data_IF_152479498665
#
_entry.id   IF_152479498665
#
_cell.length_a   1.000
_cell.length_b   1.000
_cell.length_c   1.000
_cell.angle_alpha   90.00
_cell.angle_beta   90.00
_cell.angle_gamma   90.00
#
_symmetry.space_group_name_H-M   'P 1'
#
loop_
_entity.id
_entity.type
_entity.pdbx_description
1 polymer ?
#
# COMPACT_ATOMS: atom_id res chain seq x y z
N UNK A 1 -10.39 -9.44 -52.07
CA UNK A 1 -9.27 -9.26 -50.90
C UNK A 1 -10.22 -9.33 -49.42
N UNK A 2 -9.54 -10.37 -48.76
CA UNK A 2 -10.08 -9.99 -47.31
C UNK A 2 -9.60 -8.30 -46.29
N UNK A 3 -10.69 -7.80 -45.98
CA UNK A 3 -10.58 -6.69 -45.37
C UNK A 3 -10.03 -6.84 -43.96
N UNK A 4 -9.58 -6.19 -43.28
CA UNK A 4 -9.74 -6.05 -41.75
C UNK A 4 -11.64 -5.93 -40.65
N UNK A 5 -11.91 -4.90 -41.73
CA UNK A 5 -13.07 -4.52 -41.56
C UNK A 5 -14.28 -4.89 -41.78
N UNK A 6 -14.23 -6.28 -42.72
CA UNK A 6 -14.94 -6.89 -43.24
C UNK A 6 -15.03 -8.37 -42.10
N UNK A 7 -13.98 -8.48 -41.02
CA UNK A 7 -14.09 -8.94 -39.30
C UNK A 7 -15.75 -8.87 -39.03
N UNK A 8 -15.94 -9.85 -38.33
CA UNK A 8 -17.17 -9.57 -36.74
C UNK A 8 -16.83 -8.64 -36.00
N UNK A 9 -17.63 -7.91 -35.51
CA UNK A 9 -17.12 -7.07 -34.13
C UNK A 9 -16.25 -7.85 -33.47
N UNK A 10 -16.90 -9.21 -32.89
CA UNK A 10 -16.23 -9.76 -31.67
C UNK A 10 -14.87 -9.93 -32.12
N UNK A 11 -14.00 -10.19 -33.45
CA UNK A 11 -13.25 -10.58 -33.62
C UNK A 11 -12.05 -9.26 -33.81
N UNK A 12 -12.99 -8.02 -34.05
CA UNK A 12 -12.27 -6.73 -34.02
C UNK A 12 -12.33 -6.54 -32.44
N UNK A 13 -13.06 -6.73 -31.62
CA UNK A 13 -12.63 -6.71 -30.29
C UNK A 13 -11.59 -7.27 -29.79
N UNK A 14 -11.41 -8.71 -29.81
CA UNK A 14 -10.36 -9.64 -29.59
C UNK A 14 -8.68 -9.22 -30.25
N UNK A 15 -8.66 -8.60 -31.19
CA UNK A 15 -7.60 -7.56 -31.85
C UNK A 15 -7.69 -6.54 -31.32
N UNK A 16 -8.36 -5.84 -30.54
CA UNK A 16 -8.16 -4.55 -29.67
C UNK A 16 -7.59 -5.05 -28.51
N UNK A 17 -7.89 -6.07 -27.65
CA UNK A 17 -7.42 -6.68 -26.74
C UNK A 17 -5.95 -7.14 -26.52
N UNK A 18 -5.33 -7.24 -27.82
CA UNK A 18 -3.91 -7.73 -27.96
C UNK A 18 -3.39 -6.36 -28.79
N UNK A 19 -4.21 -5.04 -28.55
CA UNK A 19 -3.23 -3.93 -29.75
C UNK A 19 -2.56 -3.31 -27.94
N UNK A 20 -1.36 -2.69 -28.20
CA UNK A 20 -0.11 -1.86 -27.18
C UNK A 20 -1.41 -1.21 -26.79
N UNK A 21 -1.42 -0.62 -25.44
CA UNK A 21 -2.32 0.59 -24.65
C UNK A 21 -1.72 2.09 -25.43
N UNK A 22 -1.05 2.12 -25.72
CA UNK A 22 -0.74 3.62 -26.46
C UNK A 22 -1.07 3.83 -28.04
N UNK A 23 -1.43 2.72 -28.55
CA UNK A 23 -2.11 2.37 -30.27
C UNK A 23 -3.29 2.21 -29.91
N UNK A 24 -4.20 2.15 -28.83
CA UNK A 24 -5.79 2.24 -28.83
C UNK A 24 -6.19 3.18 -29.17
N UNK A 25 -5.36 4.90 -28.75
CA UNK A 25 -5.63 5.92 -29.25
C UNK A 25 -6.22 6.38 -30.89
N UNK A 26 -5.08 5.55 -31.51
CA UNK A 26 -4.80 5.93 -33.17
C UNK A 26 -6.04 4.73 -33.35
N UNK A 27 -5.91 3.45 -32.86
CA UNK A 27 -7.07 2.51 -33.53
C UNK A 27 -8.57 3.39 -33.72
N UNK A 28 -8.72 3.55 -32.34
CA UNK A 28 -9.95 4.49 -32.29
C UNK A 28 -10.27 5.59 -33.21
N UNK A 29 -9.20 6.45 -33.61
CA UNK A 29 -9.49 7.39 -34.76
C UNK A 29 -9.59 7.06 -36.27
N UNK A 30 -9.41 5.47 -36.44
CA UNK A 30 -9.18 5.48 -37.97
C UNK A 30 -10.79 5.32 -38.26
N UNK A 31 -11.55 4.76 -37.81
CA UNK A 31 -12.88 4.61 -38.23
C UNK A 31 -13.79 4.27 -37.14
N UNK A 32 -15.27 3.85 -37.79
CA UNK A 32 -16.36 3.58 -36.41
C UNK A 32 -16.41 2.08 -35.42
N UNK A 33 -15.83 1.03 -37.04
CA UNK A 33 -15.84 -0.12 -36.19
C UNK A 33 -14.73 -0.45 -35.22
N UNK A 34 -13.68 0.29 -35.87
CA UNK A 34 -12.11 0.04 -34.75
C UNK A 34 -12.51 1.14 -33.36
N UNK A 35 -13.00 1.74 -33.72
CA UNK A 35 -13.98 3.39 -32.62
C UNK A 35 -14.64 2.21 -31.63
N UNK A 36 -15.63 1.46 -32.21
CA UNK A 36 -16.21 0.42 -30.71
C UNK A 36 -15.66 -0.89 -30.51
N UNK A 37 -14.54 -1.45 -31.19
CA UNK A 37 -13.81 -2.32 -30.90
C UNK A 37 -12.97 -2.16 -29.52
N UNK A 38 -11.87 -1.16 -30.28
CA UNK A 38 -10.99 -0.46 -29.18
C UNK A 38 -11.76 0.11 -27.95
N UNK A 39 -13.26 0.55 -27.86
CA UNK A 39 -13.84 1.49 -26.68
C UNK A 39 -13.55 0.85 -25.50
N UNK A 40 -13.88 -0.42 -25.27
CA UNK A 40 -13.20 -1.19 -23.88
C UNK A 40 -11.71 -1.22 -23.42
N UNK A 41 -11.10 -1.76 -24.29
CA UNK A 41 -9.88 -1.59 -23.65
C UNK A 41 -9.01 -0.26 -24.02
N UNK A 42 -9.24 0.47 -24.19
CA UNK A 42 -9.16 2.15 -23.79
C UNK A 42 -10.09 2.45 -22.61
N UNK A 43 -10.99 2.25 -22.69
CA UNK A 43 -11.83 2.90 -21.23
C UNK A 43 -11.06 2.12 -20.12
N UNK A 44 -10.70 0.95 -19.72
CA UNK A 44 -10.31 -0.16 -18.92
C UNK A 44 -8.60 0.99 -18.79
N UNK A 45 -7.93 0.81 -20.16
CA UNK A 45 -6.45 1.22 -19.94
C UNK A 45 -6.18 2.99 -19.79
N UNK A 46 -7.13 3.52 -19.66
CA UNK A 46 -6.87 5.29 -19.93
C UNK A 46 -8.18 5.65 -18.36
N UNK A 47 -8.99 5.40 -18.26
CA UNK A 47 -10.50 5.72 -17.43
C UNK A 47 -10.65 4.63 -15.99
N UNK A 48 -9.99 3.45 -16.23
CA UNK A 48 -10.13 2.86 -14.71
C UNK A 48 -9.68 3.86 -13.47
N UNK A 49 -8.78 4.26 -13.63
CA UNK A 49 -8.42 4.93 -12.44
C UNK A 49 -8.00 6.97 -13.14
N UNK A 50 -8.77 7.27 -12.65
CA UNK A 50 -9.00 9.08 -12.78
C UNK A 50 -7.96 10.13 -11.62
N UNK A 51 -6.77 9.86 -11.83
CA UNK A 51 -5.92 11.55 -11.23
C UNK A 51 -6.60 12.47 -11.61
N UNK A 52 -6.46 13.50 -10.66
CA UNK A 52 -6.74 14.78 -11.02
C UNK A 52 -6.38 15.68 -10.02
N UNK A 53 -5.51 16.97 -10.77
CA UNK A 53 -4.60 17.58 -9.59
C UNK A 53 -5.83 18.53 -8.91
N UNK A 54 -5.80 19.53 -7.63
CA UNK A 54 -6.99 20.13 -7.13
C UNK A 54 -6.79 21.33 -7.68
N UNK A 55 -7.56 21.33 -8.99
CA UNK A 55 -7.78 22.99 -9.50
C UNK A 55 -9.26 22.52 -9.85
N UNK A 56 -9.88 23.89 -9.99
CA UNK A 56 -11.35 23.87 -10.90
C UNK A 56 -11.42 23.80 -11.90
N UNK A 57 -10.52 23.71 -13.03
CA UNK A 57 -9.95 23.72 -14.36
C UNK A 57 -10.44 21.96 -14.78
N UNK A 58 -9.41 21.01 -13.93
CA UNK A 58 -8.98 19.81 -13.77
C UNK A 58 -10.50 18.92 -13.31
N UNK A 59 -10.71 19.63 -11.61
CA UNK A 59 -12.15 18.60 -10.98
C UNK A 59 -13.03 19.06 -11.92
N UNK A 60 -13.46 19.67 -12.70
CA UNK A 60 -14.58 20.30 -13.72
C UNK A 60 -14.33 19.15 -14.61
N UNK A 61 -13.49 18.91 -15.45
CA UNK A 61 -13.49 17.48 -16.50
C UNK A 61 -13.97 16.06 -15.94
N UNK A 62 -14.50 15.78 -14.59
CA UNK A 62 -14.35 14.90 -13.85
C UNK A 62 -16.03 14.72 -14.15
N UNK A 63 -16.68 15.33 -14.25
CA UNK A 63 -17.87 15.01 -14.21
C UNK A 63 -18.29 15.17 -15.64
N UNK A 64 -17.42 15.49 -16.89
CA UNK A 64 -17.77 15.54 -18.05
C UNK A 64 -17.45 14.07 -18.65
N UNK A 65 -16.12 13.15 -17.76
CA UNK A 65 -15.77 12.04 -18.42
C UNK A 65 -16.80 10.85 -17.80
N UNK A 66 -17.56 11.59 -16.47
CA UNK A 66 -17.98 10.01 -15.82
C UNK A 66 -19.30 10.38 -16.36
N UNK A 67 -19.66 11.59 -17.01
CA UNK A 67 -21.14 11.49 -17.84
C UNK A 67 -21.10 10.83 -19.38
N UNK A 68 -20.21 11.04 -19.68
CA UNK A 68 -19.96 10.26 -21.33
C UNK A 68 -20.33 8.91 -21.24
N UNK A 69 -21.07 8.75 -21.63
CA UNK A 69 -21.70 7.31 -22.08
C UNK A 69 -20.47 5.98 -22.40
N UNK A 70 -19.86 6.31 -23.27
CA UNK A 70 -18.89 5.85 -23.57
C UNK A 70 -17.28 5.32 -22.80
N UNK A 71 -17.42 6.07 -21.91
CA UNK A 71 -16.01 6.04 -20.43
C UNK A 71 -16.51 6.18 -19.63
N UNK A 72 -17.41 6.89 -19.06
CA UNK A 72 -18.01 6.67 -17.57
C UNK A 72 -18.16 5.56 -17.10
N UNK A 73 -18.75 4.52 -17.71
CA UNK A 73 -18.65 2.63 -17.30
C UNK A 73 -17.53 2.30 -16.48
N UNK A 74 -16.36 2.60 -16.74
CA UNK A 74 -15.07 2.30 -17.01
C UNK A 74 -14.31 3.23 -15.37
N UNK A 75 -15.23 4.18 -15.19
CA UNK A 75 -14.64 4.74 -14.21
C UNK A 75 -14.73 4.37 -12.72
N UNK A 76 -13.64 3.99 -11.98
CA UNK A 76 -14.24 3.12 -11.04
C UNK A 76 -13.09 3.36 -9.93
N UNK A 77 -11.90 4.18 -10.04
CA UNK A 77 -11.02 4.97 -9.13
C UNK A 77 -11.07 6.78 -9.16
N UNK A 78 -11.17 7.42 -8.26
CA UNK A 78 -10.86 8.48 -8.17
C UNK A 78 -9.81 9.49 -7.43
N UNK A 79 -8.82 9.43 -7.87
CA UNK A 79 -7.62 10.15 -7.13
C UNK A 79 -7.08 11.80 -6.99
N UNK A 80 -6.91 11.82 -6.12
CA UNK A 80 -7.20 13.71 -5.90
C UNK A 80 -5.84 13.80 -5.51
N UNK A 81 -4.94 14.54 -6.60
CA UNK A 81 -3.27 15.19 -5.86
C UNK A 81 -3.39 16.12 -5.09
N UNK A 82 -3.21 16.24 -3.87
CA UNK A 82 -3.70 17.06 -2.80
C UNK A 82 -2.22 18.22 -2.72
N UNK A 83 -1.70 18.92 -3.33
CA UNK A 83 -1.20 20.07 -3.94
C UNK A 83 -1.76 21.33 -3.97
N UNK A 84 -1.43 22.41 -3.07
CA UNK A 84 -2.11 23.62 -3.39
C UNK A 84 -0.78 24.60 -4.04
N UNK A 85 -0.89 25.28 -5.28
CA UNK A 85 0.01 26.29 -5.58
C UNK A 85 0.19 27.27 -4.49
N UNK A 86 1.62 28.04 -4.31
CA UNK A 86 2.61 28.80 -3.60
C UNK A 86 2.34 30.22 -4.08
N UNK A 87 2.43 31.14 -4.05
CA UNK A 87 2.38 32.26 -4.48
C UNK A 87 3.94 32.91 -4.77
N UNK A 88 4.61 33.52 -5.66
CA UNK A 88 5.61 33.89 -5.22
C UNK A 88 6.16 35.07 -4.43
N UNK A 89 4.88 36.10 -4.04
CA UNK A 89 5.36 36.50 -2.89
C UNK A 89 4.66 36.69 -1.72
N UNK A 90 6.38 36.30 -0.70
CA UNK A 90 5.79 35.69 0.80
C UNK A 90 5.36 36.80 1.58
N UNK A 91 4.80 38.09 1.02
CA UNK A 91 4.39 38.98 1.72
C UNK A 91 2.91 39.17 1.45
N UNK A 92 2.33 38.19 0.43
CA UNK A 92 0.80 38.26 0.03
C UNK A 92 0.18 37.15 0.60
N UNK A 93 0.10 37.56 1.96
CA UNK A 93 -1.07 36.42 2.97
C UNK A 93 -2.32 36.23 1.98
N UNK A 94 -2.61 36.70 1.05
CA UNK A 94 -4.26 36.94 0.51
C UNK A 94 -4.59 35.59 -0.68
N UNK A 95 -3.26 35.11 -1.24
CA UNK A 95 -3.35 34.04 -1.64
C UNK A 95 -3.25 32.23 -1.66
N UNK A 96 -2.60 32.45 -0.10
CA UNK A 96 -2.45 30.61 0.36
C UNK A 96 -3.90 30.24 0.82
N UNK A 97 -5.00 31.05 -0.02
CA UNK A 97 -6.46 30.23 0.31
C UNK A 97 -6.65 29.96 -0.94
N UNK A 98 -6.46 30.18 -2.24
CA UNK A 98 -7.57 30.36 -3.49
C UNK A 98 -8.04 28.71 -3.58
N UNK A 99 -6.95 27.58 -3.41
CA UNK A 99 -7.67 26.20 -3.79
C UNK A 99 -8.25 25.49 -2.54
N UNK A 100 -7.23 25.95 -1.47
CA UNK A 100 -8.17 25.73 -0.12
C UNK A 100 -9.54 26.22 -0.12
N UNK A 101 -9.79 27.34 -0.35
CA UNK A 101 -11.43 27.90 -0.22
C UNK A 101 -11.95 27.34 -1.22
N UNK A 102 -11.25 26.62 -2.95
CA UNK A 102 -11.84 26.01 -3.45
C UNK A 102 -12.02 24.52 -2.91
N UNK A 103 -11.70 23.92 -2.18
CA UNK A 103 -12.16 22.46 -1.91
C UNK A 103 -12.40 22.43 -0.65
N UNK A 104 -12.84 23.43 0.32
CA UNK A 104 -13.44 23.85 1.93
C UNK A 104 -15.19 24.58 0.69
N UNK A 105 -14.99 25.04 -0.65
CA UNK A 105 -16.04 25.78 -1.20
C UNK A 105 -17.28 24.72 -1.30
N UNK A 106 -18.85 25.09 -1.21
CA UNK A 106 -19.75 24.19 -1.59
C UNK A 106 -19.53 23.79 -3.21
N UNK A 107 -18.79 24.28 -4.13
CA UNK A 107 -18.61 24.19 -5.31
C UNK A 107 -17.75 22.55 -5.85
N UNK A 108 -16.59 22.34 -5.11
CA UNK A 108 -16.08 21.59 -4.88
C UNK A 108 -17.18 20.16 -4.25
N UNK A 109 -17.67 20.31 -3.28
CA UNK A 109 -18.02 19.35 -3.04
C UNK A 109 -19.55 18.99 -3.96
N UNK A 110 -20.68 19.87 -4.27
CA UNK A 110 -21.11 19.70 -5.63
C UNK A 110 -20.96 18.80 -6.79
N UNK A 111 -19.60 19.58 -6.88
CA UNK A 111 -18.94 19.05 -8.18
C UNK A 111 -18.63 16.84 -8.21
N UNK A 112 -17.86 17.18 -6.81
CA UNK A 112 -17.82 15.79 -6.35
C UNK A 112 -18.60 14.55 -5.85
N UNK A 113 -19.77 15.39 -5.22
CA UNK A 113 -20.84 14.53 -5.11
C UNK A 113 -22.05 14.08 -6.44
N UNK A 114 -21.55 14.86 -7.23
CA UNK A 114 -22.26 14.53 -9.00
C UNK A 114 -21.25 13.81 -9.75
N UNK A 115 -20.03 13.42 -9.37
CA UNK A 115 -18.89 12.48 -10.00
C UNK A 115 -19.24 11.03 -9.37
N UNK A 116 -19.97 10.76 -7.98
CA UNK A 116 -20.15 9.77 -7.30
C UNK A 116 -21.51 9.53 -7.54
N UNK A 117 -22.41 10.15 -7.27
CA UNK A 117 -24.02 9.99 -8.41
C UNK A 117 -23.88 9.80 -9.66
N UNK A 118 -23.13 9.97 -10.13
CA UNK A 118 -22.55 9.22 -11.74
C UNK A 118 -22.01 7.81 -11.72
N UNK A 119 -21.13 7.71 -11.21
CA UNK A 119 -20.23 6.65 -10.92
C UNK A 119 -21.32 5.75 -10.27
N UNK A 120 -21.93 6.03 -9.14
CA UNK A 120 -23.06 4.84 -8.52
C UNK A 120 -24.11 4.44 -9.98
N UNK A 121 -24.39 5.04 -11.38
CA UNK A 121 -25.05 4.39 -12.00
C UNK A 121 -24.52 3.40 -12.77
N UNK A 122 -23.13 2.85 -12.36
CA UNK A 122 -23.11 2.46 -13.26
C UNK A 122 -21.66 1.31 -12.63
N UNK A 123 -21.18 1.54 -11.20
CA UNK A 123 -20.75 0.67 -10.61
C UNK A 123 -21.41 1.06 -8.92
N UNK A 124 -21.65 0.40 -7.79
CA UNK A 124 -22.19 0.60 -6.63
C UNK A 124 -21.13 1.10 -6.00
N UNK A 125 -19.69 0.95 -6.47
CA UNK A 125 -18.64 1.22 -5.54
C UNK A 125 -17.73 1.80 -6.20
N UNK A 126 -16.67 2.90 -5.48
CA UNK A 126 -15.49 3.35 -5.66
C UNK A 126 -14.23 3.30 -5.06
N UNK A 127 -13.31 3.74 -5.59
CA UNK A 127 -12.07 3.86 -4.74
C UNK A 127 -11.40 5.28 -4.95
N UNK A 128 -11.02 5.40 -3.66
CA UNK A 128 -10.82 6.71 -3.33
C UNK A 128 -9.74 7.16 -3.08
N UNK A 129 -8.20 7.68 -3.59
CA UNK A 129 -7.32 8.45 -3.48
C UNK A 129 -7.03 9.37 -3.26
N UNK A 130 -6.18 9.56 -2.43
CA UNK A 130 -5.68 11.24 -2.11
C UNK A 130 -4.11 10.97 -1.70
N UNK A 131 -3.25 11.68 -2.78
CA UNK A 131 -2.21 11.51 -2.84
C UNK A 131 -1.29 12.53 -2.83
N UNK A 132 0.00 12.65 -2.22
CA UNK A 132 1.32 13.47 -2.38
C UNK A 132 1.77 13.18 -3.76
N UNK A 133 2.28 14.13 -4.54
CA UNK A 133 3.59 14.00 -5.44
C UNK A 133 4.67 13.73 -4.74
N UNK A 134 5.16 12.53 -5.01
CA UNK A 134 6.70 12.12 -4.81
C UNK A 134 7.71 12.92 -5.91
N UNK A 135 8.28 14.13 -5.74
CA UNK A 135 9.06 14.99 -6.49
C UNK A 135 10.46 14.52 -6.15
N UNK A 136 10.69 13.24 -5.26
CA UNK A 136 11.66 12.53 -4.99
C UNK A 136 12.27 11.00 -5.82
N UNK A 137 11.60 10.69 -5.87
CA UNK A 137 11.73 8.88 -5.97
C UNK A 137 10.54 8.52 -6.56
N UNK A 138 10.73 7.93 -8.16
CA UNK A 138 10.26 6.95 -8.90
C UNK A 138 8.81 6.78 -9.09
N UNK A 139 8.27 7.81 -8.12
CA UNK A 139 6.41 7.91 -8.43
C UNK A 139 5.93 8.65 -9.53
N UNK A 140 6.86 9.42 -9.65
CA UNK A 140 6.48 11.06 -10.62
C UNK A 140 5.96 10.89 -11.72
N UNK A 141 6.25 9.86 -12.36
CA UNK A 141 5.39 9.40 -13.47
C UNK A 141 4.08 8.94 -13.82
N UNK A 142 3.66 8.48 -12.78
CA UNK A 142 2.10 8.36 -12.22
C UNK A 142 1.41 9.84 -11.91
N UNK A 143 2.20 10.70 -11.16
CA UNK A 143 1.69 12.13 -10.86
C UNK A 143 1.55 12.89 -12.56
N UNK A 144 2.28 12.72 -13.18
CA UNK A 144 2.38 13.17 -14.66
C UNK A 144 0.89 13.40 -15.25
N UNK A 145 0.80 11.75 -14.68
CA UNK A 145 -0.96 11.42 -15.51
C UNK A 145 -1.60 11.69 -14.61
N UNK A 146 -1.66 12.63 -14.14
CA UNK A 146 -3.04 13.77 -13.29
C UNK A 146 -3.23 14.92 -14.56
N UNK A 147 -4.57 14.68 -14.46
CA UNK A 147 -5.20 16.02 -15.38
C UNK A 147 -4.93 17.21 -14.65
N UNK A 148 -4.46 17.88 -15.61
CA UNK A 148 -4.28 19.75 -15.24
C UNK A 148 -3.28 19.54 -14.63
N UNK A 149 -1.80 18.49 -14.62
CA UNK A 149 -0.34 18.17 -13.86
C UNK A 149 0.35 19.66 -14.93
N UNK A 150 0.07 19.73 -16.27
CA UNK A 150 1.22 20.45 -16.68
C UNK A 150 0.54 22.01 -16.24
N UNK A 151 0.02 21.92 -16.36
CA UNK A 151 -1.07 23.78 -16.35
C UNK A 151 -0.82 23.64 -14.83
N UNK A 152 -0.53 22.91 -13.63
CA UNK A 152 -0.12 23.11 -12.21
C UNK A 152 1.71 23.50 -12.36
N UNK A 153 1.91 22.61 -12.82
CA UNK A 153 3.78 22.71 -12.85
C UNK A 153 3.90 23.86 -13.63
N UNK A 154 3.40 24.71 -14.89
CA UNK A 154 3.83 25.35 -15.03
C UNK A 154 3.53 26.71 -14.35
N UNK A 155 2.55 26.80 -13.34
CA UNK A 155 1.60 28.03 -13.17
C UNK A 155 2.74 28.20 -11.29
N UNK A 156 3.14 27.40 -11.09
CA UNK A 156 3.81 27.40 -9.47
C UNK A 156 5.26 27.13 -9.41
N UNK A 157 5.98 27.91 -8.39
CA UNK A 157 7.03 27.14 -8.13
C UNK A 157 7.31 26.71 -6.70
N UNK A 158 6.11 27.27 -5.82
CA UNK A 158 6.31 26.69 -4.95
C UNK A 158 4.85 25.71 -4.15
N UNK A 159 4.49 25.10 -3.57
CA UNK A 159 3.42 23.96 -3.50
C UNK A 159 3.46 24.01 -1.97
N UNK A 160 1.97 24.07 -1.27
CA UNK A 160 1.69 23.54 0.04
C UNK A 160 0.65 22.23 -0.03
N UNK A 161 0.62 21.93 1.24
CA UNK A 161 -0.11 20.50 0.95
C UNK A 161 -1.92 20.47 1.54
N UNK A 162 -2.95 20.26 0.76
CA UNK A 162 -3.94 20.41 1.74
C UNK A 162 -5.29 19.18 1.57
N UNK A 163 -3.95 18.33 2.58
CA UNK A 163 -4.41 16.60 1.92
C UNK A 163 -5.77 16.68 2.91
N UNK A 164 -5.87 16.93 4.34
CA UNK A 164 -7.22 16.83 5.05
C UNK A 164 -8.26 16.89 4.43
N UNK A 165 -8.76 18.62 3.81
CA UNK A 165 -9.40 18.87 3.65
C UNK A 165 -10.16 18.69 2.02
N UNK A 166 -9.17 18.34 1.72
CA UNK A 166 -9.43 17.21 0.14
C UNK A 166 -10.03 15.83 0.70
N UNK A 167 -9.50 15.11 1.93
CA UNK A 167 -9.75 13.41 1.75
C UNK A 167 -11.61 13.90 2.87
N UNK A 168 -11.44 14.96 3.49
CA UNK A 168 -12.87 15.15 4.22
C UNK A 168 -13.96 15.50 3.54
N UNK A 169 -13.48 16.11 2.40
CA UNK A 169 -14.61 17.05 1.46
C UNK A 169 -15.20 16.05 0.54
N UNK A 170 -13.85 15.24 0.04
CA UNK A 170 -14.19 14.30 -1.27
C UNK A 170 -14.89 13.04 -0.24
N UNK A 171 -14.51 12.28 0.80
CA UNK A 171 -15.53 11.31 1.97
C UNK A 171 -17.16 11.71 1.80
N UNK A 172 -17.23 12.93 2.10
CA UNK A 172 -18.66 13.26 2.68
C UNK A 172 -18.93 13.51 1.51
N UNK A 173 -18.63 13.83 -0.09
CA UNK A 173 -19.04 13.90 -1.50
C UNK A 173 -19.87 12.83 -1.38
N UNK A 174 -18.52 11.79 -1.28
CA UNK A 174 -18.93 9.96 -1.62
C UNK A 174 -20.29 9.78 -0.54
N UNK A 175 -20.45 9.88 0.44
CA UNK A 175 -21.10 9.44 1.38
C UNK A 175 -22.65 10.34 1.60
N UNK A 176 -22.82 11.48 0.88
CA UNK A 176 -23.78 12.35 0.62
C UNK A 176 -24.38 11.76 -1.11
N UNK A 177 -23.32 11.25 -1.68
CA UNK A 177 -24.20 10.38 -3.21
C UNK A 177 -24.15 8.91 -2.67
N UNK A 178 -24.51 8.46 -1.48
CA UNK A 178 -25.06 6.96 -1.41
C UNK A 178 -23.76 6.22 -2.10
N UNK A 179 -22.53 6.60 -2.40
CA UNK A 179 -21.29 5.83 -3.20
C UNK A 179 -20.62 5.05 -2.01
N UNK A 180 -20.55 3.41 -2.13
CA UNK A 180 -20.10 3.01 -1.23
C UNK A 180 -18.49 3.42 -1.56
N UNK A 181 -17.62 3.86 -0.81
CA UNK A 181 -16.16 3.68 -0.82
C UNK A 181 -15.71 2.17 -0.79
N UNK A 182 -15.44 1.53 -1.63
CA UNK A 182 -15.08 0.13 -1.93
C UNK A 182 -13.49 0.44 -1.00
N UNK A 183 -12.11 1.03 -1.18
CA UNK A 183 -11.03 1.30 -1.41
C UNK A 183 -10.48 2.48 -0.87
N UNK A 184 -10.19 2.76 0.12
CA UNK A 184 -9.33 4.16 0.48
C UNK A 184 -7.81 4.39 0.22
N UNK A 185 -7.38 4.66 -0.82
CA UNK A 185 -5.69 5.05 -0.85
C UNK A 185 -5.16 6.68 -0.16
N UNK A 186 -4.21 6.47 0.41
CA UNK A 186 -3.72 7.57 1.11
C UNK A 186 -2.02 7.45 0.95
N UNK A 187 -2.03 8.85 0.31
CA UNK A 187 -0.22 9.34 1.27
C UNK A 187 -0.15 10.25 1.40
N UNK A 188 0.43 9.95 2.81
CA UNK A 188 0.45 11.30 4.24
C UNK A 188 1.97 11.02 4.95
N UNK A 189 2.35 11.94 5.66
CA UNK A 189 3.29 12.55 6.48
C UNK A 189 2.30 11.98 8.18
N UNK A 190 3.20 11.35 8.77
CA UNK A 190 2.65 10.62 10.09
C UNK A 190 2.06 11.70 10.99
N UNK A 191 1.85 12.93 11.20
CA UNK A 191 1.52 13.89 11.34
C UNK A 191 -0.29 14.59 10.99
N UNK A 192 -0.75 14.01 9.88
CA UNK A 192 -1.46 14.62 9.43
C UNK A 192 -3.13 13.89 9.43
N UNK A 193 -2.84 12.93 10.82
CA UNK A 193 -3.95 11.82 10.81
C UNK A 193 -4.48 11.90 11.44
N UNK A 194 -4.92 12.97 11.97
CA UNK A 194 -6.55 13.25 13.42
C UNK A 194 -7.76 13.64 13.09
N UNK A 195 -7.93 14.18 11.66
CA UNK A 195 -9.18 14.10 11.22
C UNK A 195 -9.74 12.17 10.64
N UNK A 196 -8.61 11.64 10.06
CA UNK A 196 -8.70 10.66 9.30
C UNK A 196 -9.26 9.81 10.69
N UNK A 197 -9.21 9.41 12.09
CA UNK A 197 -9.63 8.60 12.85
C UNK A 197 -11.45 8.55 12.43
N UNK A 198 -12.11 9.97 12.82
CA UNK A 198 -13.56 10.12 13.05
C UNK A 198 -13.79 9.39 11.57
N UNK A 199 -13.45 9.88 10.65
CA UNK A 199 -14.07 9.04 9.10
C UNK A 199 -13.73 7.68 8.99
N UNK A 200 -12.65 7.02 9.53
CA UNK A 200 -12.12 5.86 9.67
C UNK A 200 -13.33 4.67 10.44
N UNK A 201 -13.39 5.53 11.72
CA UNK A 201 -14.88 4.63 12.55
C UNK A 201 -16.00 4.63 11.88
N UNK A 202 -16.28 5.91 10.79
CA UNK A 202 -17.93 5.53 10.69
C UNK A 202 -17.41 4.74 8.66
N UNK A 203 -16.70 4.28 8.32
CA UNK A 203 -16.34 3.68 7.11
C UNK A 203 -16.14 2.53 7.29
N UNK A 204 -15.35 2.14 8.62
CA UNK A 204 -15.39 0.76 9.17
C UNK A 204 -16.14 0.59 9.27
N UNK A 205 -17.41 1.01 9.73
CA UNK A 205 -18.30 0.44 11.22
C UNK A 205 -18.79 -0.94 10.06
N UNK A 206 -19.40 -1.93 11.40
CA UNK A 206 -19.50 -3.06 10.49
C UNK A 206 -20.82 -2.87 10.06
N UNK A 207 -21.90 -2.65 10.07
CA UNK A 207 -23.14 -2.04 8.97
C UNK A 207 -22.67 -1.70 8.19
N UNK A 208 -21.22 -1.32 7.27
CA UNK A 208 -21.12 -1.13 6.04
C UNK A 208 -20.33 -2.09 5.42
N UNK A 209 -20.66 -2.08 4.09
CA UNK A 209 -19.73 -2.79 3.20
C UNK A 209 -18.35 -2.50 3.33
N UNK A 210 -17.27 -4.11 3.30
CA UNK A 210 -16.13 -4.15 3.71
C UNK A 210 -15.30 -3.13 3.46
N UNK A 211 -14.37 -2.02 3.53
CA UNK A 211 -13.34 -1.17 3.00
C UNK A 211 -11.83 -2.34 2.95
N UNK A 212 -10.94 -1.78 1.67
CA UNK A 212 -9.79 -1.95 1.49
C UNK A 212 -8.95 -0.66 1.77
N UNK A 213 -8.39 -0.37 3.08
CA UNK A 213 -7.42 0.62 3.25
C UNK A 213 -5.75 0.52 3.07
N UNK A 214 -5.56 1.47 2.15
CA UNK A 214 -4.34 1.24 1.88
C UNK A 214 -3.28 2.59 2.74
N UNK A 215 -2.19 2.66 3.30
CA UNK A 215 -1.78 4.21 3.37
C UNK A 215 -0.20 4.19 2.78
N UNK A 216 0.23 5.01 2.03
CA UNK A 216 1.65 4.67 1.75
C UNK A 216 2.60 6.24 2.51
N UNK A 217 3.22 5.64 3.24
CA UNK A 217 3.93 6.62 4.88
C UNK A 217 4.95 7.31 3.71
N UNK A 218 4.80 8.49 3.23
CA UNK A 218 6.12 9.20 2.76
C UNK A 218 6.98 9.93 3.83
N UNK A 219 8.50 10.36 3.15
CA UNK A 219 9.80 10.62 3.19
C UNK A 219 9.75 12.26 3.09
N UNK A 220 9.65 13.00 4.23
CA UNK A 220 9.99 14.39 3.87
C UNK A 220 11.56 14.76 4.45
N UNK A 221 12.42 14.06 4.59
CA UNK A 221 13.73 14.42 5.21
C UNK A 221 14.06 15.24 6.25
N UNK A 222 15.01 14.72 7.26
CA UNK A 222 16.32 15.30 7.18
C UNK A 222 17.14 14.44 8.67
N UNK A 223 16.91 12.98 9.32
CA UNK A 223 17.38 12.15 9.82
C UNK A 223 17.20 11.06 9.49
N UNK A 224 17.74 10.08 9.04
CA UNK A 224 18.19 8.44 8.85
C UNK A 224 17.52 7.70 9.02
N UNK A 225 16.45 7.69 9.79
CA UNK A 225 15.47 6.79 10.72
C UNK A 225 14.44 6.51 9.98
N UNK A 226 13.70 6.44 8.83
CA UNK A 226 12.57 6.59 8.45
C UNK A 226 12.34 5.59 7.10
N UNK A 227 12.45 4.57 6.75
CA UNK A 227 11.96 3.97 5.14
C UNK A 227 10.41 4.50 5.25
N UNK A 228 10.33 4.52 3.64
CA UNK A 228 8.77 4.81 3.40
C UNK A 228 8.31 3.25 3.93
N UNK A 229 6.77 2.86 3.82
CA UNK A 229 6.41 1.84 4.32
C UNK A 229 4.94 1.93 4.23
N UNK A 230 4.39 0.56 4.17
CA UNK A 230 3.01 0.77 3.49
C UNK A 230 1.96 -0.39 4.56
N UNK A 231 0.90 0.47 4.77
CA UNK A 231 0.01 0.05 5.57
C UNK A 231 -1.17 -0.61 4.93
N UNK A 232 -1.72 -2.04 5.19
CA UNK A 232 -3.05 -2.74 4.05
C UNK A 232 -3.83 -3.18 5.32
N UNK A 233 -5.51 -2.32 5.59
CA UNK A 233 -6.06 -2.66 6.23
C UNK A 233 -7.19 -3.49 5.52
N UNK A 234 -7.45 -5.04 5.44
CA UNK A 234 -8.71 -5.32 4.76
C UNK A 234 -9.62 -5.60 5.59
N UNK A 235 -10.73 -4.86 6.02
CA UNK A 235 -11.85 -5.78 6.75
C UNK A 235 -12.77 -6.72 6.46
N UNK A 236 -12.72 -7.41 5.17
CA UNK A 236 -13.50 -8.20 4.59
C UNK A 236 -12.70 -9.61 5.40
N UNK A 237 -11.22 -9.48 5.15
CA UNK A 237 -10.69 -10.52 6.56
C UNK A 237 -9.78 -10.47 7.33
N UNK A 238 -10.29 -8.97 8.01
CA UNK A 238 -9.60 -8.53 8.83
C UNK A 238 -8.20 -8.91 9.21
N UNK A 239 -7.04 -8.47 8.38
CA UNK A 239 -6.16 -8.76 8.15
C UNK A 239 -5.33 -7.21 8.02
N UNK A 240 -4.33 -7.32 8.72
CA UNK A 240 -3.88 -5.98 8.92
C UNK A 240 -2.28 -6.15 8.05
N UNK A 241 -1.62 -5.32 7.20
CA UNK A 241 -0.14 -6.03 6.38
C UNK A 241 0.54 -4.91 6.60
N UNK A 242 1.83 -4.46 7.37
CA UNK A 242 3.11 -3.80 7.25
C UNK A 242 3.95 -4.31 6.18
N UNK A 243 4.26 -3.30 5.01
CA UNK A 243 5.52 -3.64 4.39
C UNK A 243 6.16 -2.78 4.62
N UNK A 244 7.48 -2.91 4.45
CA UNK A 244 8.78 -2.14 5.04
C UNK A 244 8.97 -1.30 6.40
N UNK A 245 8.08 -1.69 7.14
CA UNK A 245 8.02 -0.92 7.94
C UNK A 245 9.05 -1.28 9.52
N UNK A 246 9.73 -0.62 9.58
CA UNK A 246 10.63 -0.26 10.72
C UNK A 246 9.12 -0.69 12.23
N UNK A 247 8.85 -1.57 13.32
CA UNK A 247 8.20 -1.05 14.03
C UNK A 247 8.39 -0.59 15.45
N UNK A 248 10.10 -0.45 15.06
CA UNK A 248 10.27 0.47 16.42
C UNK A 248 9.35 1.51 15.97
N UNK A 249 9.49 2.54 14.47
CA UNK A 249 8.92 3.64 14.25
C UNK A 249 7.55 4.02 15.18
N UNK A 250 6.91 2.98 14.65
CA UNK A 250 5.68 3.01 15.28
C UNK A 250 5.01 2.95 16.85
N UNK A 251 6.10 2.01 17.64
CA UNK A 251 6.34 1.58 18.85
C UNK A 251 6.60 3.60 19.94
N UNK A 252 7.56 4.30 18.81
CA UNK A 252 8.04 5.65 19.59
C UNK A 252 7.50 6.63 19.00
N UNK A 253 6.62 6.29 18.31
CA UNK A 253 5.43 7.65 18.10
C UNK A 253 5.23 7.99 18.92
N UNK A 254 5.20 9.82 19.36
CA UNK A 254 4.32 10.21 20.42
C UNK A 254 3.35 9.72 20.73
N UNK A 255 2.94 9.35 22.46
CA UNK A 255 1.83 9.00 23.07
C UNK A 255 0.44 10.09 22.34
N UNK A 256 -0.65 9.86 21.91
CA UNK A 256 -1.92 10.32 21.35
C UNK A 256 -1.42 10.63 19.73
N UNK A 257 -0.06 10.58 19.56
CA UNK A 257 -0.04 11.34 17.95
C UNK A 257 -1.00 10.13 17.26
N UNK A 258 -1.77 10.80 15.77
CA UNK A 258 -2.71 10.29 15.43
C UNK A 258 -2.44 9.13 14.78
N UNK A 259 -1.19 8.68 14.64
CA UNK A 259 -0.66 7.25 13.91
C UNK A 259 -0.60 6.31 14.65
N UNK A 260 -0.53 6.72 16.16
CA UNK A 260 -0.70 5.79 16.81
C UNK A 260 -1.81 5.30 17.25
N UNK A 261 -2.93 6.24 17.12
CA UNK A 261 -4.55 6.26 17.53
C UNK A 261 -4.96 5.28 16.36
N UNK A 262 -4.81 5.70 15.17
CA UNK A 262 -5.11 4.73 13.93
C UNK A 262 -5.03 3.20 14.02
N UNK A 263 -3.19 3.14 14.27
CA UNK A 263 -2.52 1.53 14.84
C UNK A 263 -3.67 1.23 15.82
N UNK A 264 -3.40 1.71 16.61
CA UNK A 264 -4.40 1.21 17.61
C UNK A 264 -5.62 0.66 17.29
N UNK A 265 -6.57 1.64 16.77
CA UNK A 265 -8.06 1.26 15.88
C UNK A 265 -7.73 0.16 15.18
N UNK A 266 -7.21 0.28 14.16
CA UNK A 266 -6.91 -0.90 13.45
C UNK A 266 -6.50 -2.41 14.12
N UNK A 267 -5.49 -2.27 14.61
CA UNK A 267 -5.18 -3.56 15.84
C UNK A 267 -6.14 -3.90 16.49
N UNK A 268 -7.02 -3.30 16.91
CA UNK A 268 -8.24 -3.88 17.62
C UNK A 268 -9.14 -4.42 17.06
N UNK A 269 -9.25 -4.45 15.82
CA UNK A 269 -10.15 -5.58 15.13
C UNK A 269 -9.63 -6.41 13.97
N UNK A 270 -8.20 -6.51 14.24
CA UNK A 270 -7.03 -7.30 13.79
C UNK A 270 -7.40 -8.45 13.75
N UNK A 271 -7.54 -9.64 12.92
CA UNK A 271 -7.47 -11.00 13.43
C UNK A 271 -6.13 -11.98 12.89
N UNK A 272 -5.76 -11.04 11.78
CA UNK A 272 -4.60 -11.45 11.06
C UNK A 272 -3.24 -10.64 10.85
N UNK A 273 -2.29 -10.81 11.07
CA UNK A 273 -1.63 -9.97 10.91
C UNK A 273 0.00 -10.15 10.49
N UNK A 274 0.00 -9.33 9.16
CA UNK A 274 1.07 -9.86 8.19
C UNK A 274 2.42 -8.53 8.74
N UNK A 275 3.32 -9.37 8.54
CA UNK A 275 4.52 -8.45 8.51
C UNK A 275 5.37 -8.93 7.27
N UNK A 276 6.03 -7.82 6.12
CA UNK A 276 6.65 -7.92 4.78
C UNK A 276 7.12 -7.21 4.65
N UNK A 277 9.04 -7.43 4.41
CA UNK A 277 9.93 -6.76 4.29
C UNK A 277 9.97 -5.92 5.68
N UNK A 278 9.55 -6.19 6.70
CA UNK A 278 9.72 -5.24 8.09
C UNK A 278 10.73 -5.44 8.64
N UNK A 279 11.52 -4.78 9.40
CA UNK A 279 12.56 -4.50 10.30
C UNK A 279 12.15 -4.91 11.75
N UNK A 280 12.99 -6.27 12.22
CA UNK A 280 12.31 -6.64 13.24
C UNK A 280 13.36 -6.85 14.61
N UNK A 281 14.45 -6.12 14.81
CA UNK A 281 15.22 -6.19 14.99
C UNK A 281 15.35 -5.91 16.93
N UNK A 282 14.43 -5.91 17.25
CA UNK A 282 14.45 -5.62 19.16
C UNK A 282 13.12 -6.00 19.56
N UNK A 283 13.19 -7.15 20.81
CA UNK A 283 11.95 -7.65 21.28
C UNK A 283 11.23 -6.37 22.32
N UNK A 284 12.11 -5.68 23.07
CA UNK A 284 11.23 -4.49 23.77
C UNK A 284 10.51 -3.72 22.81
N UNK A 285 10.88 -3.68 21.91
CA UNK A 285 10.11 -2.46 20.61
C UNK A 285 8.86 -2.71 19.99
N UNK A 286 9.44 -4.18 19.76
CA UNK A 286 7.88 -5.33 19.47
C UNK A 286 7.00 -5.68 20.42
N UNK A 287 8.07 -5.56 21.53
CA UNK A 287 6.42 -5.82 22.92
C UNK A 287 5.41 -4.72 22.66
N UNK A 288 6.42 -3.53 22.85
CA UNK A 288 5.73 -2.18 23.21
C UNK A 288 5.11 -1.85 21.39
N UNK A 289 5.05 -2.74 20.77
CA UNK A 289 4.00 -2.67 19.34
C UNK A 289 2.77 -3.26 19.51
N UNK A 290 2.93 -4.63 20.33
CA UNK A 290 1.99 -5.35 20.36
C UNK A 290 1.08 -4.79 21.57
N UNK A 291 1.49 -3.84 22.35
CA UNK A 291 1.32 -3.13 23.53
C UNK A 291 -0.14 -1.75 23.44
N UNK A 292 0.29 -1.69 22.08
CA UNK A 292 -0.59 -0.32 21.81
C UNK A 292 -1.85 -1.15 22.04
N UNK A 293 -2.29 -2.20 22.03
CA UNK A 293 -3.64 -2.21 21.78
C UNK A 293 -3.76 -3.61 22.62
N UNK A 294 -3.04 -4.36 23.48
CA UNK A 294 -2.66 -5.49 24.54
C UNK A 294 -4.15 -6.70 24.61
N UNK A 295 -5.52 -5.56 24.75
CA UNK A 295 -6.50 -6.60 25.22
C UNK A 295 -7.24 -6.74 24.04
N UNK A 296 -7.17 -6.21 22.74
CA UNK A 296 -8.01 -6.49 21.69
C UNK A 296 -7.06 -7.44 21.11
N UNK A 297 -5.36 -7.58 20.65
CA UNK A 297 -5.03 -8.54 20.16
C UNK A 297 -4.74 -9.89 20.75
N UNK A 298 -4.55 -9.77 22.36
CA UNK A 298 -4.61 -11.29 22.97
C UNK A 298 -6.00 -11.88 22.57
N UNK A 299 -7.09 -11.66 22.46
CA UNK A 299 -8.53 -11.23 22.23
C UNK A 299 -8.98 -11.73 20.74
N UNK A 300 -8.37 -11.23 19.71
CA UNK A 300 -8.79 -11.01 18.61
C UNK A 300 -7.78 -11.88 17.32
N UNK A 301 -6.20 -11.79 17.46
CA UNK A 301 -5.63 -12.21 16.94
C UNK A 301 -5.71 -13.38 16.59
N UNK A 302 -5.67 -13.85 15.41
CA UNK A 302 -5.38 -15.55 15.22
C UNK A 302 -4.20 -16.03 13.99
N UNK A 303 -4.13 -14.94 13.42
CA UNK A 303 -2.65 -14.92 12.48
C UNK A 303 -1.80 -14.16 12.79
N UNK A 304 -0.37 -14.81 12.70
CA UNK A 304 0.46 -13.83 12.31
C UNK A 304 1.47 -14.54 11.36
N UNK A 305 2.15 -13.12 10.32
CA UNK A 305 3.10 -14.05 9.16
C UNK A 305 3.81 -13.18 8.63
N UNK A 306 4.95 -13.44 9.09
CA UNK A 306 6.33 -12.76 8.67
C UNK A 306 6.87 -13.50 7.75
N UNK A 307 7.05 -12.32 6.27
CA UNK A 307 7.13 -12.53 5.42
C UNK A 307 8.49 -11.77 4.71
N UNK A 308 9.56 -12.28 3.41
CA UNK A 308 10.77 -11.36 3.47
C UNK A 308 11.27 -10.51 4.06
N UNK A 309 11.67 -10.83 5.63
CA UNK A 309 12.24 -10.07 6.61
C UNK A 309 13.71 -10.25 6.43
N UNK A 310 14.69 -9.65 7.19
CA UNK A 310 15.81 -9.98 7.33
C UNK A 310 15.57 -9.74 9.03
N UNK A 311 15.91 -11.01 9.76
CA UNK A 311 15.77 -11.18 11.45
C UNK A 311 16.15 -9.75 12.24
N UNK A 312 17.55 -9.95 11.66
CA UNK A 312 18.46 -9.08 12.20
C UNK A 312 19.70 -8.04 11.91
N UNK A 313 19.75 -6.83 12.08
CA UNK A 313 21.05 -7.02 11.61
C UNK A 313 22.45 -6.56 12.60
N UNK A 314 21.84 -7.31 14.00
CA UNK A 314 22.78 -7.21 14.75
C UNK A 314 23.30 -9.34 14.61
N UNK A 315 24.59 -9.07 14.78
CA UNK A 315 25.00 -10.63 14.52
C UNK A 315 24.74 -11.27 16.20
N UNK A 316 25.20 -12.59 15.62
CA UNK A 316 25.06 -13.40 16.66
C UNK A 316 24.50 -13.59 18.13
N UNK A 317 24.71 -13.46 19.32
CA UNK A 317 24.04 -13.47 20.66
C UNK A 317 23.40 -12.90 20.59
N UNK A 318 22.73 -10.97 19.61
CA UNK A 318 22.31 -10.71 19.97
C UNK A 318 20.96 -10.25 19.09
N UNK A 319 21.17 -10.92 17.72
CA UNK A 319 19.75 -11.55 17.20
C UNK A 319 18.93 -12.70 17.85
N UNK A 320 19.87 -13.72 18.38
CA UNK A 320 19.26 -14.63 19.19
C UNK A 320 18.37 -14.30 20.30
N UNK A 321 18.62 -13.38 20.97
CA UNK A 321 18.18 -13.02 21.86
C UNK A 321 17.03 -11.76 21.89
N UNK A 322 17.33 -10.99 20.36
CA UNK A 322 15.91 -10.09 20.18
C UNK A 322 14.64 -11.11 19.47
N UNK A 323 15.17 -12.66 18.69
CA UNK A 323 14.25 -13.21 18.21
C UNK A 323 13.79 -13.95 19.30
N UNK A 324 14.33 -14.63 19.90
CA UNK A 324 13.55 -15.32 21.47
C UNK A 324 12.95 -14.76 22.14
N UNK A 325 13.10 -13.34 22.83
CA UNK A 325 12.22 -11.92 23.01
C UNK A 325 10.55 -11.79 22.01
N UNK A 326 11.23 -11.81 20.84
CA UNK A 326 10.29 -11.82 20.03
C UNK A 326 8.94 -12.95 20.08
N UNK A 327 9.58 -13.87 19.42
CA UNK A 327 8.69 -15.24 19.88
C UNK A 327 8.11 -15.79 21.47
N UNK A 328 9.06 -14.91 22.38
CA UNK A 328 8.00 -15.10 23.33
C UNK A 328 6.95 -14.19 24.05
N UNK A 329 7.40 -13.04 23.66
CA UNK A 329 6.06 -11.79 23.07
C UNK A 329 5.15 -12.57 22.23
N UNK A 330 5.17 -12.94 21.12
CA UNK A 330 3.87 -13.82 20.19
C UNK A 330 3.29 -15.20 21.04
N UNK A 331 4.26 -15.73 22.33
CA UNK A 331 3.63 -16.80 22.66
C UNK A 331 2.51 -16.51 23.99
N UNK A 332 2.27 -15.28 24.11
CA UNK A 332 1.65 -14.86 25.31
C UNK A 332 0.31 -13.91 24.64
N UNK A 333 0.28 -14.65 23.32
CA UNK A 333 -0.91 -13.97 22.24
C UNK A 333 -1.68 -15.60 22.42
N UNK A 334 -2.40 -15.53 23.26
CA UNK A 334 -3.22 -17.08 23.90
C UNK A 334 -4.26 -17.70 22.74
N UNK A 335 -4.49 -16.53 21.76
CA UNK A 335 -5.51 -16.73 20.50
C UNK A 335 -4.94 -17.01 19.14
N UNK A 336 -3.74 -16.82 19.20
CA UNK A 336 -3.38 -16.96 18.34
C UNK A 336 -2.93 -18.78 17.90
N UNK A 337 -3.40 -18.99 16.50
CA UNK A 337 -3.30 -20.87 16.03
C UNK A 337 -2.59 -20.92 15.05
N UNK A 338 -1.97 -19.77 13.99
CA UNK A 338 -1.24 -19.61 13.48
C UNK A 338 -0.07 -18.90 13.21
N UNK A 339 1.02 -19.24 13.35
CA UNK A 339 2.10 -18.42 12.90
C UNK A 339 3.20 -19.23 11.75
N UNK A 340 3.47 -18.00 10.86
CA UNK A 340 4.00 -18.73 9.96
C UNK A 340 5.37 -17.48 9.59
N UNK A 341 6.69 -17.91 9.72
CA UNK A 341 7.72 -17.43 8.87
C UNK A 341 8.18 -17.96 7.39
N UNK A 342 8.72 -17.40 6.27
CA UNK A 342 8.63 -17.17 5.21
C UNK A 342 9.30 -16.24 4.29
N UNK A 343 10.22 -16.61 3.41
CA UNK A 343 10.86 -16.28 2.60
C UNK A 343 11.96 -15.46 3.05
N UNK A 344 12.69 -15.30 3.98
CA UNK A 344 13.61 -15.11 4.35
C UNK A 344 15.01 -14.07 3.44
N UNK A 345 15.34 -13.16 3.82
CA UNK A 345 15.73 -12.30 2.56
C UNK A 345 17.55 -13.26 2.71
N UNK A 346 18.05 -13.52 3.42
CA UNK A 346 19.25 -14.65 3.38
C UNK A 346 18.78 -16.10 3.70
N UNK A 347 19.23 -17.09 2.96
CA UNK A 347 19.21 -18.60 3.05
C UNK A 347 19.68 -18.78 4.25
N UNK A 348 20.89 -18.11 4.77
CA UNK A 348 21.55 -18.61 6.04
C UNK A 348 20.65 -17.60 6.87
N UNK A 349 20.12 -16.99 7.37
CA UNK A 349 19.27 -16.55 8.68
C UNK A 349 18.00 -17.57 9.14
N UNK A 350 18.17 -18.81 8.67
CA UNK A 350 17.13 -20.19 8.79
C UNK A 350 17.56 -20.84 9.97
N UNK A 351 19.14 -20.62 10.12
CA UNK A 351 20.14 -20.85 11.35
C UNK A 351 19.47 -20.50 12.40
N UNK A 352 19.58 -19.00 12.46
CA UNK A 352 18.32 -18.62 13.78
C UNK A 352 17.75 -19.35 14.54
N UNK A 353 17.02 -19.97 13.51
CA UNK A 353 15.73 -20.82 14.07
C UNK A 353 15.65 -22.21 14.20
N UNK A 354 17.08 -22.40 14.46
CA UNK A 354 17.70 -23.85 14.17
C UNK A 354 17.70 -24.69 12.74
N UNK A 355 16.87 -23.86 11.74
CA UNK A 355 16.54 -24.66 10.56
C UNK A 355 17.47 -24.34 9.13
N UNK A 356 17.17 -25.53 7.96
CA UNK A 356 17.91 -26.09 7.34
C UNK A 356 17.94 -24.28 6.59
N UNK A 357 19.08 -24.03 5.82
CA UNK A 357 19.66 -22.89 4.63
C UNK A 357 18.24 -23.16 3.81
N UNK A 358 18.03 -25.06 3.14
CA UNK A 358 16.72 -24.70 2.35
C UNK A 358 15.30 -24.76 2.51
N UNK A 359 15.26 -24.52 4.25
CA UNK A 359 14.14 -23.26 4.33
C UNK A 359 13.47 -22.21 3.69
N UNK A 360 12.14 -22.41 2.92
CA UNK A 360 11.59 -21.51 2.02
C UNK A 360 10.65 -21.14 3.22
N UNK A 361 9.68 -21.77 3.92
CA UNK A 361 8.67 -21.66 4.75
C UNK A 361 8.49 -22.29 5.68
N UNK A 362 8.53 -21.94 7.04
CA UNK A 362 8.36 -22.62 8.75
C UNK A 362 7.00 -21.97 8.94
N UNK A 363 6.07 -23.36 9.10
CA UNK A 363 4.41 -23.45 9.81
C UNK A 363 4.16 -23.64 10.89
N UNK A 364 3.48 -23.14 12.02
CA UNK A 364 3.26 -23.38 12.80
C UNK A 364 1.89 -23.39 13.16
N UNK A 365 0.86 -24.40 13.37
CA UNK A 365 -0.60 -24.17 13.41
C UNK A 365 -1.11 -24.77 14.48
N UNK A 366 -2.04 -25.09 15.11
CA UNK A 366 -2.75 -25.72 15.92
C UNK A 366 -3.17 -24.62 17.25
N UNK A 367 -3.91 -25.56 18.50
CA UNK A 367 -4.19 -25.14 19.62
C UNK A 367 -3.12 -24.77 21.01
N UNK A 368 -2.18 -25.42 19.96
CA UNK A 368 -0.56 -25.37 21.00
C UNK A 368 0.33 -24.28 20.22
N UNK A 369 -0.14 -23.39 19.88
CA UNK A 369 0.96 -22.47 18.76
C UNK A 369 1.58 -21.96 19.99
N UNK A 370 0.91 -21.11 20.82
CA UNK A 370 1.41 -20.67 22.19
C UNK A 370 3.03 -21.53 23.06
N UNK A 371 2.84 -22.43 23.18
CA UNK A 371 3.72 -24.24 23.64
C UNK A 371 5.16 -23.99 22.32
N UNK A 372 4.88 -23.88 21.27
CA UNK A 372 5.35 -24.27 20.54
C UNK A 372 6.44 -23.12 20.36
N UNK A 373 5.64 -22.11 19.90
CA UNK A 373 6.57 -20.58 20.14
C UNK A 373 7.58 -20.14 21.17
N UNK A 374 7.16 -20.87 22.44
CA UNK A 374 7.67 -20.71 23.70
C UNK A 374 8.73 -21.71 23.27
N UNK A 375 8.83 -23.03 22.80
CA UNK A 375 9.87 -23.88 22.57
C UNK A 375 10.78 -23.26 22.02
N UNK A 376 10.13 -22.63 20.40
CA UNK A 376 11.09 -22.28 19.94
C UNK A 376 12.14 -21.06 20.48
N UNK A 377 11.22 -20.38 20.82
CA UNK A 377 11.86 -18.92 21.59
C UNK A 377 13.07 -19.57 22.48
N UNK A 378 12.82 -20.54 23.66
CA UNK A 378 13.70 -21.31 24.14
C UNK A 378 14.99 -22.04 23.52
N UNK A 379 14.74 -22.55 21.77
CA UNK A 379 15.67 -22.74 20.77
C UNK A 379 16.57 -22.39 20.76
N UNK A 380 15.77 -20.79 19.71
CA UNK A 380 16.27 -19.58 19.32
C UNK A 380 17.02 -18.98 20.22
N UNK A 381 17.43 -18.63 21.42
CA UNK A 381 18.30 -18.22 22.53
C UNK A 381 19.27 -18.94 22.58
N UNK A 382 19.83 -20.58 22.12
CA UNK A 382 20.74 -21.56 22.21
C UNK A 382 21.53 -21.08 20.78
N UNK A 383 22.91 -21.75 20.81
CA UNK A 383 23.70 -21.78 19.85
C UNK A 383 23.22 -22.63 18.49
N UNK A 384 23.37 -22.06 17.36
CA UNK A 384 23.36 -22.98 16.22
C UNK A 384 23.90 -24.17 16.32
N UNK A 385 23.70 -25.40 16.63
CA UNK A 385 24.94 -26.38 16.42
C UNK A 385 25.51 -26.52 14.72
N UNK A 386 26.37 -26.62 15.09
CA UNK A 386 27.43 -27.08 13.27
C UNK A 386 26.82 -28.28 13.20
N UNK A 387 25.81 -28.99 13.08
CA UNK A 387 25.85 -30.05 12.11
C UNK A 387 26.85 -29.83 10.45
N UNK A 388 28.33 -30.32 11.30
CA UNK A 388 28.92 -30.66 10.13
C UNK A 388 28.79 -32.22 9.34
N UNK A 389 27.51 -32.09 8.09
CA UNK A 389 27.27 -32.51 7.14
C UNK A 389 27.10 -31.87 5.91
N UNK A 390 27.86 -31.84 4.48
CA UNK A 390 28.19 -32.06 3.58
C UNK A 390 28.08 -30.17 2.70
N UNK A 391 29.37 -29.81 2.73
CA UNK A 391 30.14 -29.33 1.62
C UNK A 391 29.06 -28.04 1.45
N UNK A 392 29.24 -27.03 1.72
CA UNK A 392 29.03 -26.10 0.76
C UNK A 392 29.83 -25.07 1.98
N UNK A 393 31.01 -24.74 1.65
CA UNK A 393 32.06 -23.74 2.61
C UNK A 393 31.50 -22.37 2.46
N UNK A 394 32.07 -21.93 3.86
CA UNK A 394 31.63 -20.71 4.38
C UNK A 394 32.11 -19.68 2.49
N UNK A 395 32.94 -19.83 2.05
CA UNK A 395 33.51 -19.01 0.88
C UNK A 395 32.40 -19.03 -0.07
N UNK A 396 31.69 -20.41 -0.05
CA UNK A 396 30.69 -20.43 -1.17
C UNK A 396 29.52 -19.35 -0.92
N UNK A 397 29.55 -19.39 0.42
CA UNK A 397 28.18 -18.66 0.90
C UNK A 397 28.23 -16.97 0.95
N UNK A 398 29.40 -16.66 0.96
CA UNK A 398 29.74 -15.42 1.18
C UNK A 398 30.09 -14.52 -0.53
N UNK A 399 30.66 -15.81 -1.48
CA UNK A 399 30.08 -15.30 -2.55
C UNK A 399 29.13 -15.38 -3.43
N UNK A 400 27.77 -15.96 -2.82
CA UNK A 400 26.27 -15.49 -2.93
C UNK A 400 26.08 -14.90 -2.37
N UNK A 401 26.24 -14.20 -0.90
CA UNK A 401 26.00 -12.75 -0.70
C UNK A 401 25.94 -11.90 -1.31
N UNK A 402 27.60 -12.04 -1.93
CA UNK A 402 27.96 -11.01 -2.64
C UNK A 402 27.08 -11.14 -3.95
N UNK A 403 26.73 -11.83 -4.71
CA UNK A 403 26.33 -11.73 -6.02
C UNK A 403 24.83 -11.55 -5.81
N UNK A 404 24.37 -11.43 -4.41
CA UNK A 404 23.08 -10.81 -4.44
C UNK A 404 22.84 -9.73 -4.11
N UNK A 405 23.81 -8.98 -3.43
CA UNK A 405 24.13 -7.35 -3.11
C UNK A 405 24.69 -6.83 -4.06
N UNK A 406 25.20 -7.59 -5.14
CA UNK A 406 25.29 -6.98 -6.62
C UNK A 406 24.45 -6.51 -7.57
N UNK A 407 23.66 -7.86 -7.60
CA UNK A 407 22.92 -7.47 -9.01
C UNK A 407 21.29 -7.62 -8.18
N UNK A 408 20.43 -6.80 -8.62
CA UNK A 408 19.23 -6.80 -8.57
C UNK A 408 18.77 -8.22 -9.12
N UNK A 409 18.34 -8.82 -8.24
CA UNK A 409 17.52 -10.41 -8.13
C UNK A 409 16.78 -10.69 -10.03
N UNK A 410 17.09 -12.18 -10.20
CA UNK A 410 16.70 -12.93 -10.57
C UNK A 410 17.06 -13.79 -11.87
N UNK A 411 18.88 -13.73 -11.72
CA UNK A 411 19.44 -14.51 -12.76
C UNK A 411 20.23 -15.62 -12.55
N UNK A 412 20.53 -15.30 -11.32
CA UNK A 412 21.84 -16.45 -10.75
C UNK A 412 21.28 -17.77 -9.96
N UNK A 413 19.86 -17.91 -10.17
CA UNK A 413 18.83 -19.65 -9.89
C UNK A 413 19.47 -20.61 -11.40
N UNK A 414 19.73 -20.02 -12.39
CA UNK A 414 20.00 -20.95 -13.67
C UNK A 414 21.01 -21.16 -13.73
N UNK A 415 22.05 -21.00 -13.10
CA UNK A 415 23.64 -21.20 -13.21
C UNK A 415 24.16 -22.90 -12.98
N UNK A 416 23.71 -23.33 -11.44
CA UNK A 416 23.66 -23.99 -10.86
C UNK A 416 23.20 -25.70 -11.32
N UNK A 417 21.98 -25.75 -12.15
CA UNK A 417 22.29 -26.87 -12.59
C UNK A 417 22.27 -27.53 -13.96
N UNK A 418 23.82 -27.41 -13.81
CA UNK A 418 24.60 -28.06 -15.55
C UNK A 418 25.35 -28.75 -15.03
N UNK A 419 25.93 -28.91 -13.84
CA UNK A 419 26.86 -29.70 -13.31
C UNK A 419 26.70 -30.71 -12.15
N UNK A 420 26.13 -31.46 -12.03
CA UNK A 420 26.09 -32.54 -11.91
C UNK A 420 26.19 -33.99 -12.36
#
# INVERSE_FOLDING_TARGET
>A
MANLLSLPIEILCQIAQHVPTGDLKNMRLVCKSLHNAANRPFGLAYFTDRRHVLSMSSIKALPEIVTHSGLGPYVSSVTMIALSPLSQDPYDSSQMSLLEAFVNSRRYMRLMKQVFDKILKYQRSVHIGISEPDLGQGLGWKLQQAFGWDDMMTAALNYDHCHMETLDNTLLAAIRANCHVRSLELSMHHYKFKTLQEALEDLLNPTRPPLKLTIHCVRKRTRELHSPYTITYDQSNGSLKLTGCDVYELARAKAGSTIKLTFAFLLSQTTKLILEDCHLCSAERFRAFLELDANALRKNLTSVRMQHFRPCRSPGADARRHWSGILESLSELHGLKYFVIEGLNRPRDWKLFHLPITTEKHEISGDDVANQLEAMATLVATEPQSHASNAITSADIDAIDALIDSNGGMQALFALNTNI
#
